data_IF_259964274295
#
_entry.id   IF_259964274295
#
_cell.length_a   1.000
_cell.length_b   1.000
_cell.length_c   1.000
_cell.angle_alpha   90.00
_cell.angle_beta   90.00
_cell.angle_gamma   90.00
#
_symmetry.space_group_name_H-M   'P 1'
#
loop_
_entity.id
_entity.type
_entity.pdbx_description
1 polymer ?
#
# COMPACT_ATOMS: atom_id res chain seq x y z
N UNK A 1 13.61 -16.77 -20.03
CA UNK A 1 12.77 -16.05 -18.52
C UNK A 1 12.81 -17.63 -17.34
N UNK A 2 13.77 -17.52 -16.80
CA UNK A 2 13.78 -19.06 -15.41
C UNK A 2 12.49 -18.90 -14.76
N UNK A 3 11.54 -19.90 -14.42
CA UNK A 3 10.41 -19.89 -13.27
C UNK A 3 11.16 -19.36 -12.42
N UNK A 4 12.22 -19.79 -11.49
CA UNK A 4 12.37 -19.29 -10.22
C UNK A 4 12.55 -17.93 -10.40
N UNK A 5 13.11 -17.10 -11.40
CA UNK A 5 12.98 -15.65 -11.71
C UNK A 5 11.40 -15.31 -10.90
N UNK A 6 10.69 -15.27 -11.76
CA UNK A 6 9.00 -15.27 -11.73
C UNK A 6 8.36 -15.40 -9.83
N UNK A 7 9.07 -16.54 -9.26
CA UNK A 7 8.73 -16.54 -8.20
C UNK A 7 9.69 -15.64 -7.77
N UNK A 8 10.65 -15.14 -7.29
CA UNK A 8 11.42 -14.19 -6.78
C UNK A 8 10.39 -13.23 -6.73
N UNK A 9 10.21 -12.27 -8.24
CA UNK A 9 9.87 -11.14 -8.34
C UNK A 9 8.31 -11.35 -7.11
N UNK A 10 7.53 -12.26 -7.85
CA UNK A 10 6.46 -12.51 -6.95
C UNK A 10 6.30 -11.96 -5.37
N UNK A 11 7.51 -12.87 -5.03
CA UNK A 11 7.80 -13.00 -3.29
C UNK A 11 8.18 -11.86 -2.95
N UNK A 12 9.44 -10.95 -3.56
CA UNK A 12 9.99 -9.65 -3.32
C UNK A 12 8.47 -8.80 -3.07
N UNK A 13 7.68 -8.41 -4.44
CA UNK A 13 6.76 -7.71 -4.29
C UNK A 13 6.23 -7.79 -3.48
N UNK A 14 5.21 -8.86 -3.12
CA UNK A 14 4.20 -9.25 -1.73
C UNK A 14 4.86 -8.64 -0.56
N UNK A 15 6.25 -8.91 -0.34
CA UNK A 15 6.48 -9.08 0.73
C UNK A 15 7.18 -7.87 1.53
N UNK A 16 7.10 -6.62 -0.04
CA UNK A 16 7.20 -5.19 0.07
C UNK A 16 6.06 -4.58 0.78
N UNK A 17 4.93 -5.21 -0.04
CA UNK A 17 3.56 -4.56 0.29
C UNK A 17 3.11 -5.37 1.42
N UNK A 18 3.65 -6.43 2.15
CA UNK A 18 2.72 -5.92 3.58
C UNK A 18 4.36 -5.84 4.68
N UNK A 19 5.48 -5.61 4.35
CA UNK A 19 5.79 -4.64 5.09
C UNK A 19 5.84 -2.87 5.36
N UNK A 20 5.30 -2.73 4.30
CA UNK A 20 4.25 -1.27 4.23
C UNK A 20 3.28 -1.46 5.05
N UNK A 21 2.45 -2.10 4.73
CA UNK A 21 1.35 -2.08 5.59
C UNK A 21 1.54 -2.26 7.35
N UNK A 22 2.84 -3.36 7.33
CA UNK A 22 2.89 -3.42 8.70
C UNK A 22 3.86 -2.32 9.82
N UNK A 23 4.53 -1.18 8.72
CA UNK A 23 4.87 0.11 9.73
C UNK A 23 3.81 1.45 9.44
N UNK A 24 3.11 0.74 8.34
CA UNK A 24 1.69 2.13 8.73
C UNK A 24 0.56 2.04 9.56
N UNK A 25 0.26 0.58 9.54
CA UNK A 25 -0.76 0.12 10.14
C UNK A 25 -0.54 0.18 12.12
N UNK A 26 0.94 0.19 12.21
CA UNK A 26 1.16 0.47 13.90
C UNK A 26 1.36 1.97 14.02
N UNK A 27 0.91 2.83 13.15
CA UNK A 27 0.96 4.23 13.61
C UNK A 27 -0.51 5.05 13.97
N UNK A 28 -1.31 4.22 13.82
CA UNK A 28 -2.85 4.54 13.69
C UNK A 28 -4.01 3.58 14.07
N UNK A 29 -4.69 3.13 15.43
CA UNK A 29 -5.77 2.14 15.25
C UNK A 29 -7.00 3.15 15.63
N UNK A 30 -7.15 4.51 15.53
CA UNK A 30 -8.29 5.05 15.20
C UNK A 30 -8.83 5.07 14.70
N UNK A 31 -10.44 4.88 14.57
CA UNK A 31 -11.51 5.20 13.33
C UNK A 31 -11.42 6.55 12.53
N UNK A 32 -11.02 7.42 13.00
CA UNK A 32 -10.66 8.79 12.42
C UNK A 32 -9.37 8.33 11.27
N UNK A 33 -8.33 7.87 11.77
CA UNK A 33 -7.02 7.38 11.00
C UNK A 33 -7.46 6.10 9.47
N UNK A 34 -8.38 5.39 9.98
CA UNK A 34 -8.72 4.41 9.37
C UNK A 34 -9.27 4.91 7.83
N UNK A 35 -10.66 5.80 8.34
CA UNK A 35 -11.53 6.65 7.24
C UNK A 35 -11.07 8.03 6.39
N UNK A 36 -10.39 8.65 7.54
CA UNK A 36 -10.04 9.95 6.70
C UNK A 36 -8.69 10.34 6.85
N UNK A 37 -7.58 9.29 7.38
CA UNK A 37 -6.28 8.91 7.02
C UNK A 37 -5.60 10.14 8.14
N UNK A 38 -6.24 10.67 9.53
CA UNK A 38 -5.69 11.95 9.99
C UNK A 38 -5.76 12.99 9.46
N UNK A 39 -6.54 13.25 8.04
CA UNK A 39 -6.17 14.28 6.98
C UNK A 39 -4.95 15.28 6.94
N UNK A 40 -3.80 13.75 6.92
CA UNK A 40 -2.49 14.22 6.92
C UNK A 40 -1.88 13.72 5.60
N UNK A 41 -3.00 13.02 4.53
CA UNK A 41 -2.58 12.58 3.16
C UNK A 41 -2.59 13.90 2.20
N UNK A 42 -1.35 14.36 2.00
CA UNK A 42 -0.75 15.16 0.51
C UNK A 42 -2.54 14.86 -0.53
N UNK A 43 -2.54 15.99 -1.39
CA UNK A 43 -3.46 15.84 -2.30
C UNK A 43 -3.02 15.06 -3.46
N UNK A 44 -2.00 14.95 -4.05
CA UNK A 44 -1.31 14.01 -5.12
C UNK A 44 -0.99 12.94 -4.68
N UNK A 45 -0.86 12.54 -3.57
CA UNK A 45 -0.63 11.00 -3.29
C UNK A 45 -2.39 10.11 -3.28
N UNK A 46 -3.15 10.86 -2.69
CA UNK A 46 -4.56 10.81 -3.03
C UNK A 46 -4.78 10.43 -4.29
N UNK A 47 -4.63 11.84 -4.99
CA UNK A 47 -5.15 11.43 -6.57
C UNK A 47 -4.62 10.04 -7.40
N UNK A 48 -3.25 9.69 -7.00
CA UNK A 48 -2.80 8.61 -7.91
C UNK A 48 -3.34 7.78 -6.84
N UNK A 49 -3.73 7.19 -5.85
CA UNK A 49 -4.59 6.46 -5.13
C UNK A 49 -5.63 6.08 -5.73
N UNK A 50 -6.49 7.33 -6.31
CA UNK A 50 -7.97 7.10 -6.98
C UNK A 50 -7.88 6.56 -7.97
N UNK A 51 -6.59 6.84 -9.10
CA UNK A 51 -6.62 6.52 -10.26
C UNK A 51 -6.33 5.01 -10.28
N UNK A 52 -5.62 4.46 -9.07
CA UNK A 52 -5.43 3.01 -9.01
C UNK A 52 -6.91 2.07 -8.78
N UNK A 53 -7.50 2.80 -7.76
CA UNK A 53 -8.68 2.38 -7.63
C UNK A 53 -9.53 1.80 -8.99
N UNK A 54 -9.57 3.11 -9.67
CA UNK A 54 -10.84 3.09 -10.79
C UNK A 54 -10.17 2.14 -11.62
N UNK A 55 -8.91 1.76 -11.74
CA UNK A 55 -8.61 0.94 -12.65
C UNK A 55 -8.54 -0.80 -12.17
N UNK A 56 -9.35 -0.83 -11.00
CA UNK A 56 -9.61 -1.97 -11.02
C UNK A 56 -11.31 -2.77 -11.36
#
# INVERSE_FOLDING_TARGET
MNGFTILIIIGVYFSLLLLISYITGRKSTDNNAFFLGNKKSPWWVVAIGMIGSSIS
#
